data_IF_893963735527
#
_entry.id   IF_893963735527
#
_cell.length_a   1.000
_cell.length_b   1.000
_cell.length_c   1.000
_cell.angle_alpha   90.00
_cell.angle_beta   90.00
_cell.angle_gamma   90.00
#
_symmetry.space_group_name_H-M   'P 1'
#
loop_
_entity.id
_entity.type
_entity.pdbx_description
1 polymer ?
#
# COMPACT_ATOMS: atom_id res chain seq x y z
N UNK A 1 16.50 -47.91 26.38
CA UNK A 1 17.11 -47.41 24.98
C UNK A 1 18.50 -46.27 25.46
N UNK A 2 19.67 -46.54 24.90
CA UNK A 2 20.86 -45.07 24.72
C UNK A 2 20.67 -44.83 22.81
N UNK A 3 20.19 -43.56 23.00
CA UNK A 3 20.11 -43.27 21.87
C UNK A 3 21.83 -42.72 21.48
N UNK A 4 22.44 -43.07 20.15
CA UNK A 4 23.53 -42.81 19.68
C UNK A 4 23.85 -41.63 19.50
N UNK A 5 24.79 -40.55 20.50
CA UNK A 5 24.91 -39.35 20.26
C UNK A 5 24.62 -38.56 18.28
N UNK A 6 25.07 -39.20 17.68
CA UNK A 6 24.54 -38.84 15.97
C UNK A 6 23.42 -38.45 15.66
N UNK A 7 22.68 -39.61 16.19
CA UNK A 7 21.11 -39.05 16.18
C UNK A 7 20.56 -37.80 16.88
N UNK A 8 21.04 -37.94 17.83
CA UNK A 8 20.39 -36.07 17.95
C UNK A 8 20.78 -34.79 17.75
N UNK A 9 21.96 -34.49 17.18
CA UNK A 9 22.28 -34.25 15.89
C UNK A 9 21.86 -33.88 14.75
N UNK A 10 21.24 -34.91 14.08
CA UNK A 10 20.67 -35.25 12.83
C UNK A 10 18.64 -34.99 13.35
N UNK A 11 18.40 -35.14 14.59
CA UNK A 11 17.00 -34.58 14.76
C UNK A 11 17.35 -32.98 15.11
N UNK A 12 18.46 -32.68 15.44
CA UNK A 12 18.60 -30.97 15.43
C UNK A 12 18.60 -30.02 14.60
N UNK A 13 18.96 -30.61 13.94
CA UNK A 13 18.96 -30.47 12.18
C UNK A 13 17.57 -29.93 11.40
N UNK A 14 17.24 -31.38 11.50
CA UNK A 14 16.01 -31.87 11.08
C UNK A 14 14.94 -30.48 11.31
N UNK A 15 14.69 -30.66 12.67
CA UNK A 15 13.89 -29.63 13.56
C UNK A 15 14.16 -27.99 13.15
N UNK A 16 15.57 -27.79 13.11
CA UNK A 16 15.81 -26.25 12.70
C UNK A 16 15.46 -25.86 11.82
N UNK A 17 15.45 -26.82 10.48
CA UNK A 17 15.20 -26.27 8.79
C UNK A 17 13.24 -26.21 8.80
N UNK A 18 12.56 -27.25 9.42
CA UNK A 18 11.52 -26.87 9.45
C UNK A 18 10.96 -26.16 10.29
N UNK A 19 11.76 -25.51 11.12
CA UNK A 19 11.45 -24.28 11.95
C UNK A 19 11.34 -23.45 11.00
N UNK A 20 12.76 -23.23 10.63
CA UNK A 20 13.00 -21.96 9.70
C UNK A 20 11.93 -21.70 8.41
N UNK A 21 11.32 -23.10 7.97
CA UNK A 21 10.34 -23.32 6.55
C UNK A 21 9.01 -22.51 7.33
N UNK A 22 9.00 -23.19 8.38
CA UNK A 22 7.32 -22.79 8.87
C UNK A 22 7.69 -21.14 9.32
N UNK A 23 8.49 -20.99 9.75
CA UNK A 23 8.51 -19.11 9.81
C UNK A 23 8.71 -18.43 8.66
N UNK A 24 8.93 -19.01 7.68
CA UNK A 24 9.53 -18.18 6.30
C UNK A 24 7.85 -18.47 5.40
N UNK A 25 7.40 -19.23 5.15
CA UNK A 25 6.13 -19.54 4.91
C UNK A 25 5.34 -19.16 5.59
N UNK A 26 5.08 -18.66 6.87
CA UNK A 26 4.15 -18.02 7.68
C UNK A 26 4.59 -16.28 7.48
N UNK A 27 5.64 -15.98 7.13
CA UNK A 27 6.07 -14.95 6.82
C UNK A 27 5.44 -14.37 5.15
N UNK A 28 5.78 -15.33 4.12
CA UNK A 28 4.95 -15.11 2.82
C UNK A 28 3.69 -15.17 3.35
N UNK A 29 2.55 -15.91 3.94
CA UNK A 29 1.58 -15.63 3.86
C UNK A 29 0.56 -14.54 4.81
N UNK A 30 1.66 -13.83 5.36
CA UNK A 30 0.82 -12.50 6.11
C UNK A 30 1.08 -11.35 5.54
N UNK A 31 2.00 -11.99 4.83
CA UNK A 31 2.47 -10.34 3.74
C UNK A 31 1.24 -10.44 2.60
N UNK A 32 1.40 -11.61 1.84
CA UNK A 32 0.43 -12.26 1.29
C UNK A 32 -1.41 -11.50 1.29
N UNK A 33 -1.27 -11.90 2.31
CA UNK A 33 -2.98 -11.77 3.33
C UNK A 33 -3.04 -10.66 3.25
N UNK A 34 -1.95 -9.39 3.78
CA UNK A 34 -2.22 -8.16 4.12
C UNK A 34 -2.31 -7.09 2.84
N UNK A 35 -1.39 -7.81 1.46
CA UNK A 35 -1.58 -7.50 0.36
C UNK A 35 -3.04 -7.85 -0.09
N UNK A 36 -3.72 -9.14 0.01
CA UNK A 36 -5.18 -9.35 -0.25
C UNK A 36 -5.69 -8.60 -0.14
N UNK A 37 -6.08 -7.98 1.28
CA UNK A 37 -6.56 -7.26 1.88
C UNK A 37 -6.71 -6.13 1.18
N UNK A 38 -5.57 -5.54 1.43
CA UNK A 38 -5.57 -3.79 0.68
C UNK A 38 -5.93 -4.19 -0.86
N UNK A 39 -5.89 -4.96 -1.50
CA UNK A 39 -6.76 -5.19 -2.81
C UNK A 39 -8.17 -5.31 -2.79
N UNK A 40 -8.12 -5.75 -2.00
CA UNK A 40 -9.76 -5.99 -1.79
C UNK A 40 -10.16 -4.45 -1.47
N UNK A 41 -9.76 -4.00 -0.56
CA UNK A 41 -10.36 -2.30 0.10
C UNK A 41 -9.96 -1.96 -1.35
N UNK A 42 -9.43 -1.92 -2.14
CA UNK A 42 -9.18 -0.62 -3.01
C UNK A 42 -9.88 -0.83 -4.52
N UNK A 43 -11.30 -2.34 -3.90
CA UNK A 43 -12.10 -2.73 -5.13
C UNK A 43 -13.46 -1.68 -4.39
N UNK A 44 -13.43 -1.58 -3.17
CA UNK A 44 -14.86 -0.79 -2.52
C UNK A 44 -14.42 1.06 -1.93
N UNK A 45 -13.92 1.30 -3.35
CA UNK A 45 -14.04 3.33 -3.19
C UNK A 45 -15.66 3.97 -3.33
N UNK A 46 -16.45 2.64 -3.39
CA UNK A 46 -18.11 3.40 -3.60
C UNK A 46 -18.78 3.01 -1.85
N UNK A 47 -18.34 1.96 -1.05
CA UNK A 47 -19.29 2.38 0.04
C UNK A 47 -19.10 2.84 1.35
N UNK A 48 -17.93 3.13 1.56
CA UNK A 48 -17.19 3.93 2.82
C UNK A 48 -17.40 5.24 2.55
N UNK A 49 -17.58 5.86 1.23
CA UNK A 49 -17.57 7.26 1.11
C UNK A 49 -18.95 7.61 1.09
N UNK A 50 -20.01 6.76 1.53
CA UNK A 50 -21.29 6.90 1.71
C UNK A 50 -21.72 7.16 2.45
N UNK A 51 -21.16 6.91 3.99
CA UNK A 51 -21.41 7.29 5.43
C UNK A 51 -20.94 8.37 5.93
N UNK A 52 -20.00 8.90 5.45
CA UNK A 52 -19.44 9.76 5.84
C UNK A 52 -19.95 11.60 5.23
N UNK A 53 -20.68 11.70 4.10
CA UNK A 53 -21.20 12.83 3.32
C UNK A 53 -22.65 12.44 3.66
N UNK A 54 -23.05 13.01 4.93
CA UNK A 54 -24.64 13.08 4.76
C UNK A 54 -25.40 14.28 4.51
N UNK A 55 -25.71 14.21 3.23
CA UNK A 55 -26.66 15.13 2.40
C UNK A 55 -26.07 15.65 0.92
N UNK A 56 -27.14 14.76 -0.30
CA UNK A 56 -27.17 15.58 -1.12
C UNK A 56 -26.29 15.06 -2.24
N UNK A 57 -27.85 14.29 -2.86
CA UNK A 57 -28.02 13.91 -4.55
C UNK A 57 -27.06 14.29 -5.48
N UNK A 58 -25.41 13.95 -5.02
CA UNK A 58 -24.52 13.81 -6.47
C UNK A 58 -24.02 12.34 -6.86
N UNK A 59 -24.43 12.13 -7.73
CA UNK A 59 -24.10 10.64 -8.56
C UNK A 59 -23.16 10.67 -8.54
N UNK A 60 -22.33 9.26 -8.63
CA UNK A 60 -21.03 9.01 -8.95
C UNK A 60 -20.49 9.48 -9.82
N UNK A 61 -20.33 10.59 -9.91
CA UNK A 61 -19.03 10.93 -10.66
C UNK A 61 -17.82 11.15 -9.95
N UNK A 62 -16.46 9.82 -10.02
CA UNK A 62 -15.24 9.95 -10.18
C UNK A 62 -14.89 11.49 -9.82
N UNK A 63 -13.97 11.86 -8.68
CA UNK A 63 -13.43 13.22 -8.28
C UNK A 63 -13.03 13.61 -9.96
N UNK A 64 -13.26 14.97 -9.98
CA UNK A 64 -12.88 15.87 -11.25
C UNK A 64 -11.32 15.67 -11.25
N UNK A 65 -10.84 15.86 -12.36
CA UNK A 65 -9.26 15.79 -12.42
C UNK A 65 -8.51 17.12 -11.46
N UNK A 66 -9.27 18.07 -11.24
CA UNK A 66 -9.14 19.09 -10.28
C UNK A 66 -9.15 19.09 -9.03
N UNK A 67 -9.97 18.36 -8.37
CA UNK A 67 -10.40 17.65 -7.36
C UNK A 67 -9.16 16.81 -6.79
N UNK A 68 -8.80 15.79 -7.74
CA UNK A 68 -7.61 14.73 -7.77
C UNK A 68 -6.33 15.84 -7.60
N UNK A 69 -6.47 16.84 -8.19
CA UNK A 69 -4.62 17.81 -8.35
C UNK A 69 -4.90 17.99 -6.99
N UNK A 70 -5.72 18.64 -6.51
CA UNK A 70 -5.57 19.40 -4.97
C UNK A 70 -5.62 18.53 -3.81
N UNK A 71 -6.37 17.55 -4.49
CA UNK A 71 -6.13 16.31 -2.89
C UNK A 71 -4.45 15.94 -3.05
N UNK A 72 -3.71 15.82 -4.26
CA UNK A 72 -2.94 15.39 -4.40
C UNK A 72 -1.71 16.80 -3.79
N UNK A 73 -2.26 17.98 -3.65
CA UNK A 73 -1.20 19.26 -3.75
C UNK A 73 -1.35 19.48 -1.97
N UNK A 74 -1.92 18.43 -0.90
CA UNK A 74 -1.90 19.06 0.75
C UNK A 74 -0.77 18.39 1.09
N UNK A 75 -0.09 17.58 0.77
CA UNK A 75 1.23 16.75 1.69
C UNK A 75 2.26 17.66 1.21
N UNK A 76 2.72 18.62 0.06
CA UNK A 76 3.54 19.55 -0.13
C UNK A 76 4.58 20.65 0.54
N UNK A 77 3.46 20.77 2.01
CA UNK A 77 4.64 21.85 2.97
C UNK A 77 4.89 20.92 3.92
N UNK A 78 5.91 19.52 3.72
CA UNK A 78 6.58 19.16 4.88
C UNK A 78 7.80 19.44 4.36
N UNK A 79 8.56 20.07 5.62
CA UNK A 79 9.87 20.58 5.70
C UNK A 79 11.30 19.66 4.92
N UNK A 80 11.03 18.67 4.85
CA UNK A 80 11.15 17.49 4.26
C UNK A 80 11.46 17.50 2.69
N UNK A 81 12.81 17.77 2.17
CA UNK A 81 12.99 18.00 0.73
C UNK A 81 12.47 16.70 0.12
N UNK A 82 13.23 15.58 0.81
CA UNK A 82 13.06 14.75 -0.27
C UNK A 82 11.78 13.50 0.07
N UNK A 83 11.31 14.10 1.50
CA UNK A 83 9.57 13.50 1.47
C UNK A 83 8.49 14.43 0.36
N UNK A 84 9.30 15.36 0.38
CA UNK A 84 8.23 15.82 -0.67
C UNK A 84 8.39 15.53 -2.33
N UNK A 85 9.92 15.57 -2.74
CA UNK A 85 10.52 15.18 -3.88
C UNK A 85 10.00 13.73 -4.10
N UNK A 86 9.62 12.72 -3.46
CA UNK A 86 8.99 11.69 -3.81
C UNK A 86 7.61 11.46 -3.72
N UNK A 87 7.09 12.49 -2.94
CA UNK A 87 5.58 12.56 -3.15
C UNK A 87 4.81 13.23 -4.05
N UNK A 88 6.17 14.19 -4.36
CA UNK A 88 5.63 14.73 -6.19
C UNK A 88 5.48 14.02 -6.65
N UNK A 89 6.60 13.06 -7.13
CA UNK A 89 6.46 12.66 -8.06
C UNK A 89 5.81 11.10 -8.29
N UNK A 90 5.34 10.80 -7.33
CA UNK A 90 3.76 10.11 -6.82
C UNK A 90 2.71 10.45 -7.85
N UNK A 91 2.66 11.90 -6.96
CA UNK A 91 1.82 12.78 -7.74
C UNK A 91 1.45 12.84 -8.51
N UNK A 92 2.56 13.20 -9.39
CA UNK A 92 2.73 13.82 -10.78
C UNK A 92 2.13 11.75 -11.60
N UNK A 93 2.85 10.97 -11.48
CA UNK A 93 2.68 9.78 -11.88
C UNK A 93 1.05 9.58 -11.65
N UNK A 94 0.25 9.76 -10.80
CA UNK A 94 -1.05 8.99 -10.26
C UNK A 94 -1.42 10.64 -11.09
N UNK A 95 -1.52 11.35 -11.49
CA UNK A 95 -2.43 12.62 -12.09
C UNK A 95 -2.06 12.11 -13.36
N UNK A 96 -1.05 11.63 -14.01
CA UNK A 96 -0.90 11.37 -15.66
C UNK A 96 -1.45 10.05 -15.53
N UNK A 97 -1.83 9.28 -15.04
CA UNK A 97 -2.84 8.34 -15.11
C UNK A 97 -4.53 8.66 -15.31
N UNK A 98 -4.38 9.15 -14.92
CA UNK A 98 -5.88 10.42 -14.59
C UNK A 98 -6.26 11.39 -15.29
N UNK A 99 -4.99 11.91 -16.30
CA UNK A 99 -5.31 12.54 -17.51
C UNK A 99 -5.49 14.33 -16.56
N UNK A 100 -4.73 14.18 -15.07
CA UNK A 100 -4.69 15.36 -15.09
C UNK A 100 -3.73 16.51 -15.21
N UNK A 101 -2.54 16.42 -15.69
CA UNK A 101 -1.30 16.58 -15.83
C UNK A 101 -1.46 17.80 -16.56
N UNK A 102 -2.48 18.33 -16.94
CA UNK A 102 -2.33 19.61 -17.71
C UNK A 102 -3.48 20.88 -16.94
N UNK A 103 -4.01 20.24 -15.39
CA UNK A 103 -4.43 20.93 -14.88
C UNK A 103 -3.76 22.18 -14.10
N UNK A 104 -4.27 23.48 -14.08
CA UNK A 104 -3.75 24.45 -13.72
C UNK A 104 -3.38 24.03 -11.94
N UNK A 105 -2.47 24.33 -11.06
CA UNK A 105 -1.87 24.43 -9.87
C UNK A 105 -1.28 23.36 -9.88
N UNK A 106 -1.57 22.03 -10.77
CA UNK A 106 -0.14 20.81 -10.55
C UNK A 106 0.75 21.29 -10.36
N UNK A 107 1.80 20.90 -9.00
CA UNK A 107 2.66 21.32 -8.87
C UNK A 107 3.92 20.34 -9.61
N UNK A 108 4.96 20.76 -10.44
CA UNK A 108 6.08 20.29 -10.88
C UNK A 108 7.53 20.23 -9.76
N UNK A 109 8.27 19.49 -9.61
CA UNK A 109 9.18 19.84 -9.40
C UNK A 109 10.57 20.03 -10.47
N UNK A 110 10.37 20.79 -10.43
CA UNK A 110 11.61 21.60 -11.27
C UNK A 110 12.46 22.31 -10.56
#
# INVERSE_FOLDING_TARGET
MRWKPAALTIIGRLLHAALVLTLTTLLFKTVYHAFFLLSAESTTPAELTLQAGRGGNQRARGPAPEEIAESLNTFWMSFDFDHCRNVCEASRIACRLRHCEQVPGVREWD
#
